data_IF_021846058109
#
_entry.id   IF_021846058109
#
_cell.length_a   1.000
_cell.length_b   1.000
_cell.length_c   1.000
_cell.angle_alpha   90.00
_cell.angle_beta   90.00
_cell.angle_gamma   90.00
#
_symmetry.space_group_name_H-M   'P 1'
#
loop_
_entity.id
_entity.type
_entity.pdbx_description
1 polymer ?
#
# COMPACT_ATOMS: atom_id res chain seq x y z
N UNK A 1 4.28 10.28 -14.74
CA UNK A 1 5.60 10.47 -13.48
C UNK A 1 6.14 9.39 -13.40
N UNK A 2 6.79 8.44 -13.75
CA UNK A 2 8.05 7.58 -13.79
C UNK A 2 9.00 8.28 -14.21
N UNK A 3 8.81 8.85 -15.89
CA UNK A 3 9.88 9.18 -16.67
C UNK A 3 9.93 10.56 -16.62
N UNK A 4 9.55 11.07 -15.37
CA UNK A 4 9.28 12.58 -15.25
C UNK A 4 10.19 12.77 -13.61
N UNK A 5 10.34 11.50 -13.24
CA UNK A 5 11.26 11.22 -11.90
C UNK A 5 12.63 10.90 -12.38
N UNK A 6 12.75 10.37 -13.17
CA UNK A 6 13.96 9.86 -13.55
C UNK A 6 14.63 10.97 -14.29
N UNK A 7 14.01 11.61 -15.01
CA UNK A 7 14.29 13.43 -15.44
C UNK A 7 15.01 13.71 -14.61
N UNK A 8 14.31 14.31 -13.36
CA UNK A 8 14.59 14.72 -12.12
C UNK A 8 15.72 14.21 -11.70
N UNK A 9 16.01 12.99 -11.64
CA UNK A 9 16.65 12.42 -10.77
C UNK A 9 18.20 12.14 -11.44
N UNK A 10 17.96 12.80 -13.06
CA UNK A 10 19.26 12.68 -14.17
C UNK A 10 19.71 14.17 -14.23
N UNK A 11 19.00 15.12 -13.93
CA UNK A 11 19.86 16.73 -13.01
C UNK A 11 20.49 16.39 -11.69
N UNK A 12 20.55 15.47 -11.06
CA UNK A 12 21.42 15.87 -10.00
C UNK A 12 20.64 15.94 -8.73
N UNK A 13 18.90 16.23 -9.44
CA UNK A 13 18.14 17.31 -8.22
C UNK A 13 17.67 15.89 -7.22
N UNK A 14 17.75 16.34 -5.76
CA UNK A 14 17.37 15.09 -4.93
C UNK A 14 15.80 14.68 -4.92
N UNK A 15 15.79 13.58 -5.03
CA UNK A 15 14.37 13.10 -5.13
C UNK A 15 13.89 12.45 -3.80
N UNK A 16 12.71 13.05 -3.43
CA UNK A 16 11.77 12.07 -2.05
C UNK A 16 10.34 11.74 -2.89
N UNK A 17 9.83 10.53 -2.75
CA UNK A 17 10.82 8.94 -2.76
C UNK A 17 11.43 8.97 -4.58
N UNK A 18 12.56 8.34 -4.17
CA UNK A 18 13.53 8.48 -5.69
C UNK A 18 12.87 7.71 -6.88
N UNK A 19 12.91 7.50 -8.14
CA UNK A 19 11.96 6.81 -9.00
C UNK A 19 12.42 5.22 -9.20
N UNK A 20 13.09 4.45 -7.99
CA UNK A 20 13.06 3.24 -7.85
C UNK A 20 12.13 3.01 -6.92
N UNK A 21 11.48 3.89 -5.75
CA UNK A 21 10.69 3.70 -4.94
C UNK A 21 9.61 3.33 -5.76
N UNK A 22 9.28 4.73 -6.63
CA UNK A 22 7.79 4.65 -7.46
C UNK A 22 7.51 3.79 -8.30
N UNK A 23 8.67 2.64 -8.64
CA UNK A 23 8.63 0.77 -9.36
C UNK A 23 7.89 0.15 -8.14
N UNK A 24 8.46 0.23 -7.38
CA UNK A 24 7.84 -0.46 -6.43
C UNK A 24 6.73 -0.33 -5.70
N UNK A 25 6.10 1.12 -5.13
CA UNK A 25 4.76 1.33 -5.01
C UNK A 25 3.77 1.24 -6.16
N UNK A 26 4.14 0.92 -7.46
CA UNK A 26 2.99 0.92 -9.09
C UNK A 26 2.75 -0.30 -9.18
N UNK A 27 3.99 -1.27 -8.61
CA UNK A 27 3.57 -2.96 -9.00
C UNK A 27 3.61 -3.55 -7.93
N UNK A 28 2.10 -4.22 -7.72
CA UNK A 28 1.86 -5.67 -6.63
C UNK A 28 2.55 -6.54 -7.08
N UNK A 29 2.93 -6.78 -8.50
CA UNK A 29 3.92 -8.03 -8.67
C UNK A 29 5.44 -7.73 -8.19
N UNK A 30 6.03 -6.56 -8.51
CA UNK A 30 7.75 -6.42 -7.84
C UNK A 30 7.79 -6.29 -6.47
N UNK A 31 6.42 -6.05 -5.97
CA UNK A 31 6.50 -6.46 -3.94
C UNK A 31 6.62 -8.08 -4.16
N UNK A 32 5.67 -8.47 -4.98
CA UNK A 32 6.12 -10.40 -4.38
C UNK A 32 7.16 -10.89 -4.35
N UNK A 33 8.44 -9.96 -5.46
CA UNK A 33 9.74 -10.04 -5.80
C UNK A 33 10.35 -9.98 -4.57
N UNK A 34 10.16 -9.13 -4.05
CA UNK A 34 10.72 -8.34 -2.58
C UNK A 34 9.98 -8.85 -1.50
N UNK A 35 8.97 -9.73 -1.59
CA UNK A 35 9.02 -9.97 -0.17
C UNK A 35 9.44 -11.59 -0.32
N UNK A 36 9.71 -12.46 -1.57
CA UNK A 36 10.74 -13.57 -1.74
C UNK A 36 11.49 -13.20 -1.43
N UNK A 37 12.29 -12.15 -1.54
CA UNK A 37 13.83 -11.82 -1.47
C UNK A 37 14.28 -11.51 -0.34
N UNK A 38 13.15 -10.97 0.70
CA UNK A 38 13.76 -11.07 2.23
C UNK A 38 13.08 -11.78 3.19
N UNK A 39 12.43 -12.93 2.59
CA UNK A 39 11.97 -14.09 3.72
C UNK A 39 10.73 -13.62 4.45
N UNK A 40 9.38 -12.21 3.84
CA UNK A 40 8.64 -11.85 4.50
C UNK A 40 7.42 -12.66 4.00
N UNK A 41 6.68 -13.04 5.16
CA UNK A 41 5.39 -13.88 4.70
C UNK A 41 4.70 -12.83 3.89
N UNK A 42 3.83 -13.29 2.90
CA UNK A 42 2.75 -12.89 2.14
C UNK A 42 1.46 -13.74 1.82
N UNK A 43 0.58 -13.07 1.14
CA UNK A 43 -0.45 -14.41 0.89
C UNK A 43 0.08 -14.83 -0.33
N UNK A 44 -0.01 -15.41 -0.58
CA UNK A 44 0.21 -16.80 -2.10
C UNK A 44 -0.08 -16.40 -2.99
N UNK A 45 0.80 -15.75 -4.05
CA UNK A 45 -0.27 -15.36 -5.33
C UNK A 45 1.06 -15.63 -6.84
N UNK A 46 0.29 -15.70 -8.00
CA UNK A 46 0.01 -16.17 -9.15
C UNK A 46 0.24 -14.92 -9.59
N UNK A 47 1.16 -14.18 -10.63
CA UNK A 47 1.55 -12.72 -11.46
C UNK A 47 0.83 -13.81 -12.61
N UNK A 48 -0.54 -13.33 -13.50
CA UNK A 48 -1.27 -13.08 -14.74
C UNK A 48 -1.24 -12.00 -15.76
N UNK A 49 -0.96 -12.63 -16.85
CA UNK A 49 -0.98 -11.42 -17.81
C UNK A 49 -1.97 -11.91 -18.92
N UNK A 50 -2.75 -12.76 -18.52
CA UNK A 50 -3.42 -13.48 -19.48
C UNK A 50 -4.53 -14.26 -18.80
N UNK A 51 -6.10 -14.49 -19.32
CA UNK A 51 -7.14 -14.65 -18.60
C UNK A 51 -7.08 -16.35 -18.58
N UNK A 52 -6.21 -17.02 -19.63
CA UNK A 52 -6.29 -18.75 -19.60
C UNK A 52 -5.29 -19.07 -18.76
N UNK A 53 -4.87 -17.90 -17.91
CA UNK A 53 -4.02 -18.44 -16.66
C UNK A 53 -4.42 -18.44 -15.67
N UNK A 54 -5.50 -17.55 -15.11
CA UNK A 54 -5.92 -17.73 -14.12
C UNK A 54 -6.75 -18.92 -13.96
N UNK A 55 -7.34 -20.21 -14.18
CA UNK A 55 -7.30 -21.13 -13.74
C UNK A 55 -6.23 -22.29 -13.84
N UNK A 56 -5.39 -22.01 -14.06
CA UNK A 56 -4.33 -22.52 -13.83
C UNK A 56 -3.75 -21.97 -12.62
N UNK A 57 -3.54 -20.97 -12.15
CA UNK A 57 -2.75 -20.64 -11.00
C UNK A 57 -3.90 -21.40 -9.81
N UNK A 58 -5.07 -22.02 -9.74
CA UNK A 58 -5.32 -22.63 -8.97
C UNK A 58 -4.95 -23.40 -8.47
N UNK A 59 -3.98 -24.04 -9.15
CA UNK A 59 -3.41 -25.34 -8.59
C UNK A 59 -2.68 -24.88 -7.67
N UNK A 60 -1.84 -23.55 -7.46
CA UNK A 60 -1.12 -22.75 -6.70
C UNK A 60 -1.88 -22.32 -5.58
N UNK A 61 -2.80 -21.48 -6.09
CA UNK A 61 -3.31 -20.46 -4.71
C UNK A 61 -4.58 -21.07 -4.11
N UNK A 62 -5.24 -21.89 -4.90
CA UNK A 62 -6.31 -22.19 -4.35
C UNK A 62 -7.76 -21.29 -3.55
N UNK A 63 -9.03 -21.44 -3.22
CA UNK A 63 -9.65 -20.60 -2.90
C UNK A 63 -9.97 -20.30 -1.26
N UNK A 64 -10.60 -19.29 -0.95
CA UNK A 64 -10.87 -18.26 -0.91
C UNK A 64 -9.58 -17.45 -1.88
N UNK A 65 -9.83 -16.64 -2.53
CA UNK A 65 -8.78 -16.18 -3.43
C UNK A 65 -9.66 -14.33 -3.91
N UNK A 66 -8.43 -13.81 -4.42
CA UNK A 66 -8.75 -12.30 -4.63
C UNK A 66 -8.33 -12.53 -6.32
N UNK A 67 -8.63 -11.72 -7.16
CA UNK A 67 -8.00 -11.10 -8.33
C UNK A 67 -7.68 -9.63 -8.37
N UNK A 68 -6.51 -8.73 -8.03
CA UNK A 68 -5.95 -7.56 -8.12
C UNK A 68 -5.50 -7.21 -9.19
N UNK A 69 -5.39 -6.15 -10.07
CA UNK A 69 -4.71 -5.45 -11.07
C UNK A 69 -3.60 -5.03 -10.65
N UNK A 70 -2.22 -5.27 -11.05
CA UNK A 70 -0.81 -4.83 -10.73
C UNK A 70 -0.69 -3.73 -10.73
N UNK A 71 -1.15 -2.91 -11.26
CA UNK A 71 -1.33 -1.45 -11.26
C UNK A 71 -2.73 -0.87 -10.51
N UNK A 72 -2.88 -0.26 -9.58
CA UNK A 72 -3.74 0.60 -9.13
C UNK A 72 -3.70 0.84 -7.63
N UNK A 73 -4.78 2.28 -7.24
CA UNK A 73 -4.86 2.33 -5.86
C UNK A 73 -6.11 2.14 -5.21
N UNK A 74 -6.36 2.28 -3.99
CA UNK A 74 -7.56 2.19 -3.25
C UNK A 74 -8.17 1.42 -3.42
N UNK A 75 -7.84 -0.37 -4.20
CA UNK A 75 -8.52 -1.17 -3.84
C UNK A 75 -9.81 -1.35 -5.30
N UNK A 76 -9.51 -0.69 -6.33
CA UNK A 76 -10.06 -0.66 -7.75
C UNK A 76 -9.78 -1.83 -7.99
N UNK A 77 -11.23 -2.56 -8.76
CA UNK A 77 -10.82 -3.53 -9.66
C UNK A 77 -9.96 -5.28 -8.73
N UNK A 78 -10.00 -4.81 -7.19
CA UNK A 78 -9.95 -6.15 -6.61
C UNK A 78 -11.44 -6.59 -6.13
N UNK A 79 -11.18 -7.68 -7.19
CA UNK A 79 -12.31 -9.24 -6.82
C UNK A 79 -11.94 -10.72 -5.60
N UNK A 80 -13.03 -10.53 -4.95
CA UNK A 80 -13.01 -11.88 -4.38
C UNK A 80 -13.95 -12.96 -4.95
N UNK A 81 -13.48 -14.27 -4.52
CA UNK A 81 -13.83 -15.57 -5.24
C UNK A 81 -14.27 -16.72 -4.46
N UNK A 82 -15.14 -16.77 -3.75
CA UNK A 82 -15.21 -18.13 -2.71
C UNK A 82 -14.90 -19.46 -3.38
N UNK A 83 -15.59 -19.50 -4.84
CA UNK A 83 -15.65 -20.60 -5.80
C UNK A 83 -15.16 -20.45 -6.76
N UNK A 84 -14.75 -22.37 -7.17
CA UNK A 84 -14.45 -21.56 -8.70
C UNK A 84 -15.30 -21.78 -10.00
N UNK A 85 -16.61 -22.00 -9.39
CA UNK A 85 -17.72 -22.33 -10.42
C UNK A 85 -18.30 -20.16 -10.75
N UNK A 86 -18.06 -19.63 -9.32
CA UNK A 86 -18.33 -18.45 -9.42
C UNK A 86 -16.83 -17.22 -10.20
N UNK A 87 -15.63 -17.50 -9.97
CA UNK A 87 -14.66 -17.30 -10.36
C UNK A 87 -14.71 -17.57 -11.62
N UNK A 88 -15.23 -19.03 -12.47
CA UNK A 88 -15.34 -19.50 -14.08
C UNK A 88 -16.61 -18.74 -14.73
N UNK A 89 -17.81 -18.55 -13.95
CA UNK A 89 -18.62 -17.25 -14.90
C UNK A 89 -18.44 -15.61 -14.97
N UNK A 90 -17.35 -15.51 -13.94
CA UNK A 90 -16.92 -13.79 -13.67
C UNK A 90 -15.78 -13.65 -14.69
N UNK A 91 -15.18 -14.77 -15.44
CA UNK A 91 -13.67 -14.36 -16.06
C UNK A 91 -13.50 -13.49 -17.05
N UNK A 92 -14.54 -13.70 -17.48
CA UNK A 92 -14.73 -12.33 -19.23
C UNK A 92 -14.67 -11.49 -18.51
N UNK A 93 -15.19 -11.13 -17.18
CA UNK A 93 -15.48 -9.98 -17.22
C UNK A 93 -14.40 -8.95 -16.27
N UNK A 94 -13.37 -10.07 -15.84
CA UNK A 94 -12.12 -9.48 -15.16
C UNK A 94 -11.07 -8.71 -16.00
N UNK A 95 -10.93 -7.52 -15.10
CA UNK A 95 -9.93 -6.32 -15.49
C UNK A 95 -9.00 -6.64 -14.83
N UNK A 96 -7.82 -6.55 -15.90
CA UNK A 96 -6.64 -6.52 -14.96
C UNK A 96 -5.57 -5.33 -15.06
N UNK A 97 -6.25 -3.73 -15.13
CA UNK A 97 -5.60 -2.69 -15.06
C UNK A 97 -4.98 -2.00 -16.00
N UNK A 98 -4.29 -0.98 -16.07
CA UNK A 98 -3.60 -0.51 -17.01
C UNK A 98 -2.59 -1.10 -17.81
N UNK A 99 -1.69 -1.87 -17.16
CA UNK A 99 -0.69 -2.31 -17.68
C UNK A 99 -1.02 -4.34 -17.77
N UNK A 100 -2.18 -4.85 -17.83
CA UNK A 100 -2.78 -5.87 -18.60
C UNK A 100 -2.17 -6.53 -17.49
N UNK A 101 -1.90 -6.41 -16.11
CA UNK A 101 -1.43 -7.56 -15.58
C UNK A 101 -2.12 -7.83 -14.38
N UNK A 102 -2.53 -9.11 -13.86
CA UNK A 102 -3.04 -8.80 -13.00
C UNK A 102 -2.60 -10.17 -11.59
N UNK A 103 -2.92 -10.54 -10.70
CA UNK A 103 -2.22 -11.21 -9.31
C UNK A 103 -3.76 -11.78 -8.87
N UNK A 104 -3.42 -13.61 -9.27
CA UNK A 104 -4.12 -14.07 -8.21
C UNK A 104 -3.63 -14.45 -7.15
N UNK A 105 -4.58 -14.07 -5.65
CA UNK A 105 -3.73 -13.95 -5.11
C UNK A 105 -4.66 -14.53 -3.79
N UNK A 106 -4.23 -15.37 -2.75
CA UNK A 106 -5.08 -16.30 -1.57
C UNK A 106 -5.67 -15.26 -0.59
N UNK A 107 -7.03 -15.52 -0.34
CA UNK A 107 -7.65 -14.11 0.58
C UNK A 107 -7.32 -14.43 2.03
N UNK A 108 -6.58 -13.75 2.41
CA UNK A 108 -6.51 -14.03 3.77
C UNK A 108 -7.67 -13.55 4.59
N UNK A 109 -8.12 -14.37 5.29
CA UNK A 109 -9.03 -13.33 6.64
C UNK A 109 -8.20 -12.93 8.08
N UNK A 110 -8.41 -11.71 8.45
CA UNK A 110 -7.53 -10.80 9.18
C UNK A 110 -8.26 -11.28 10.84
N UNK A 111 -7.60 -11.22 11.59
CA UNK A 111 -8.07 -11.19 12.70
C UNK A 111 -8.71 -9.64 12.95
N UNK A 112 -10.38 -9.64 13.71
CA UNK A 112 -11.11 -8.57 13.83
C UNK A 112 -11.78 -7.83 12.66
N UNK A 113 -10.94 -8.51 11.60
CA UNK A 113 -11.54 -7.71 10.37
C UNK A 113 -10.32 -7.01 9.79
N UNK A 114 -9.22 -6.66 10.09
CA UNK A 114 -8.28 -5.83 9.91
C UNK A 114 -7.09 -5.75 9.58
N UNK A 115 -6.03 -4.63 9.71
CA UNK A 115 -5.00 -4.20 8.84
C UNK A 115 -4.21 -3.29 10.26
N UNK A 116 -2.89 -3.72 9.84
CA UNK A 116 -2.18 -2.23 10.42
C UNK A 116 -1.05 -1.95 9.29
N UNK A 117 -1.14 -0.72 9.16
CA UNK A 117 -0.27 0.33 8.85
C UNK A 117 0.50 0.86 9.42
N UNK A 118 2.17 0.60 9.17
CA UNK A 118 3.36 1.14 9.66
C UNK A 118 3.93 1.99 8.97
N UNK A 119 3.74 3.32 9.13
CA UNK A 119 4.64 4.66 8.67
C UNK A 119 6.39 4.72 9.10
N UNK A 120 7.19 4.64 7.84
CA UNK A 120 8.44 4.80 7.43
C UNK A 120 8.94 6.47 7.37
N UNK A 121 9.86 6.99 8.09
CA UNK A 121 10.07 7.98 7.48
C UNK A 121 11.72 8.51 7.86
N UNK A 122 12.50 8.50 6.78
CA UNK A 122 14.51 8.38 6.88
C UNK A 122 14.41 7.00 7.24
N UNK A 123 14.38 6.12 7.13
CA UNK A 123 14.56 4.71 7.54
C UNK A 123 14.25 4.41 8.56
N UNK A 124 13.58 5.20 9.63
CA UNK A 124 12.88 4.88 10.81
C UNK A 124 11.42 4.65 11.17
N UNK A 125 10.89 4.51 11.87
CA UNK A 125 9.91 4.06 12.40
C UNK A 125 9.17 5.22 12.39
N UNK A 126 8.00 5.85 11.71
CA UNK A 126 7.27 6.99 12.15
C UNK A 126 6.41 6.87 13.28
N UNK A 127 4.76 5.60 12.75
CA UNK A 127 4.27 5.74 13.79
C UNK A 127 3.70 4.14 12.99
N UNK A 128 2.38 3.84 13.80
CA UNK A 128 1.70 2.65 13.38
C UNK A 128 0.51 3.18 13.02
N UNK A 129 -0.63 2.72 12.69
CA UNK A 129 -2.10 2.68 12.44
C UNK A 129 -2.73 1.97 12.46
N UNK A 130 -3.54 1.31 13.12
CA UNK A 130 -4.40 -0.08 13.08
C UNK A 130 -6.09 0.54 12.90
N UNK A 131 -6.49 -0.51 11.39
CA UNK A 131 -7.67 -0.35 10.59
C UNK A 131 -8.59 -1.21 11.06
N UNK A 132 -10.18 -0.92 11.43
CA UNK A 132 -10.46 -1.86 11.97
C UNK A 132 -11.98 -1.58 10.41
N UNK A 133 -12.33 -2.62 9.91
CA UNK A 133 -13.67 -2.34 9.23
C UNK A 133 -15.03 -2.88 9.85
N UNK A 134 -16.05 -2.06 10.06
CA UNK A 134 -17.32 -1.83 9.93
C UNK A 134 -17.84 -2.99 9.23
N UNK A 135 -18.90 -4.40 9.74
CA UNK A 135 -18.49 -6.10 9.07
C UNK A 135 -19.79 -6.11 7.32
N UNK A 136 -20.26 -4.30 7.78
CA UNK A 136 -20.93 -4.05 6.52
C UNK A 136 -20.19 -3.57 5.41
N UNK A 137 -19.15 -3.08 5.32
CA UNK A 137 -18.05 -2.35 4.98
C UNK A 137 -17.56 -3.30 3.51
N UNK A 138 -17.56 -4.24 3.19
CA UNK A 138 -17.14 -5.95 2.55
C UNK A 138 -15.62 -5.80 2.43
N UNK A 139 -15.07 -6.58 1.51
CA UNK A 139 -13.54 -7.04 1.56
C UNK A 139 -12.17 -6.56 1.52
N UNK A 140 -12.32 -4.91 1.10
CA UNK A 140 -11.52 -4.45 0.62
C UNK A 140 -10.92 -3.23 1.61
N UNK A 141 -9.69 -3.30 2.56
CA UNK A 141 -9.30 -2.38 3.55
C UNK A 141 -8.31 -1.40 3.22
N UNK A 142 -8.29 -0.78 1.77
CA UNK A 142 -6.97 0.20 1.30
C UNK A 142 -7.61 1.52 2.30
N UNK A 143 -6.74 1.92 2.98
CA UNK A 143 -6.92 3.14 3.69
C UNK A 143 -7.01 4.30 2.31
N UNK A 144 -6.08 3.99 1.29
CA UNK A 144 -6.35 5.02 0.70
C UNK A 144 -7.86 5.77 -0.27
N UNK A 145 -8.98 4.77 0.44
CA UNK A 145 -10.08 4.75 -0.21
C UNK A 145 -10.87 6.42 1.33
N UNK A 146 -9.89 6.47 2.00
CA UNK A 146 -9.85 7.58 3.05
C UNK A 146 -10.20 8.88 2.16
N UNK A 147 -9.02 9.31 1.37
CA UNK A 147 -8.93 10.33 0.09
C UNK A 147 -9.48 10.73 -0.36
N UNK A 148 -10.64 10.09 -1.15
CA UNK A 148 -10.90 10.52 -1.80
C UNK A 148 -12.21 11.63 -1.86
N UNK A 149 -11.94 12.68 -2.61
CA UNK A 149 -13.09 13.94 -2.50
C UNK A 149 -13.99 13.93 -3.54
N UNK A 150 -15.19 13.91 -3.10
CA UNK A 150 -16.69 14.24 -3.55
C UNK A 150 -15.85 15.18 -4.56
N UNK A 151 -16.03 15.61 -5.68
CA UNK A 151 -16.13 16.66 -6.23
C UNK A 151 -17.04 17.88 -5.73
N UNK A 152 -17.29 18.62 -5.15
CA UNK A 152 -18.20 19.98 -5.05
C UNK A 152 -18.62 20.11 -6.56
N UNK A 153 -19.45 21.41 -6.73
CA UNK A 153 -19.65 21.87 -7.32
C UNK A 153 -18.98 23.13 -7.28
N UNK A 154 -17.54 23.43 -8.50
CA UNK A 154 -17.55 24.33 -9.03
C UNK A 154 -17.54 25.53 -8.31
N UNK A 155 -16.19 26.24 -7.57
CA UNK A 155 -15.95 27.50 -6.91
C UNK A 155 -14.71 27.63 -7.52
N UNK A 156 -14.17 28.47 -8.99
CA UNK A 156 -13.21 28.87 -9.03
C UNK A 156 -12.10 29.45 -8.02
N UNK A 157 -12.50 29.93 -7.25
CA UNK A 157 -11.36 30.87 -6.26
C UNK A 157 -10.50 29.80 -5.14
N UNK A 158 -11.00 28.78 -4.99
CA UNK A 158 -10.35 27.74 -3.57
C UNK A 158 -9.85 26.76 -4.11
N UNK A 159 -8.94 26.77 -5.23
CA UNK A 159 -7.66 26.13 -5.31
C UNK A 159 -7.13 26.09 -4.52
N UNK A 160 -7.35 25.16 -2.99
CA UNK A 160 -7.41 24.47 -1.68
C UNK A 160 -6.26 23.61 -2.05
N UNK A 161 -4.81 23.41 -2.33
CA UNK A 161 -4.48 22.29 -1.79
C UNK A 161 -4.21 21.58 -1.29
N UNK A 162 -5.68 21.32 -0.19
CA UNK A 162 -5.96 20.34 1.01
C UNK A 162 -6.24 19.32 -0.14
N UNK A 163 -4.60 18.26 0.25
CA UNK A 163 -5.28 16.50 0.45
C UNK A 163 -5.95 16.37 1.49
N UNK A 164 -6.95 15.95 1.21
CA UNK A 164 -7.60 15.24 2.10
C UNK A 164 -9.35 15.92 2.71
N UNK A 165 -10.24 15.56 2.82
CA UNK A 165 -10.99 15.63 3.68
C UNK A 165 -10.65 15.33 5.13
N UNK A 166 -11.14 16.24 6.07
CA UNK A 166 -11.06 15.69 7.30
C UNK A 166 -11.62 14.62 8.66
N UNK A 167 -12.87 13.86 7.89
CA UNK A 167 -13.62 12.75 8.14
C UNK A 167 -13.23 11.52 7.97
N UNK A 168 -12.87 10.62 7.80
CA UNK A 168 -12.53 9.50 7.70
C UNK A 168 -13.94 8.92 7.30
N UNK A 169 -13.86 8.19 6.33
CA UNK A 169 -15.03 7.51 5.59
C UNK A 169 -16.30 6.73 6.79
N UNK A 170 -17.47 6.96 6.44
CA UNK A 170 -18.57 5.96 7.51
C UNK A 170 -17.95 4.62 7.04
N UNK A 171 -17.84 3.96 7.95
CA UNK A 171 -17.41 2.02 8.58
C UNK A 171 -15.86 1.64 8.22
N UNK A 172 -15.17 2.41 8.77
CA UNK A 172 -13.71 2.44 8.86
C UNK A 172 -13.31 2.83 10.44
N UNK A 173 -12.75 2.03 11.53
CA UNK A 173 -12.47 2.66 13.07
C UNK A 173 -10.75 3.14 12.74
N UNK A 174 -10.43 4.23 13.01
CA UNK A 174 -8.85 4.20 12.23
C UNK A 174 -8.16 4.54 13.63
N UNK A 175 -7.00 3.76 14.56
CA UNK A 175 -6.93 4.14 15.62
C UNK A 175 -4.93 4.01 15.60
N UNK A 176 -4.26 4.85 16.59
CA UNK A 176 -2.99 4.81 16.82
C UNK A 176 -2.76 3.41 17.21
N UNK A 177 -1.59 2.67 17.02
CA UNK A 177 -0.95 1.35 17.12
C UNK A 177 0.42 0.91 17.18
N UNK A 178 0.44 -0.01 18.21
CA UNK A 178 1.95 -0.01 19.01
C UNK A 178 2.42 -1.91 18.16
N UNK A 179 2.69 -1.24 17.50
CA UNK A 179 3.60 -2.31 16.38
C UNK A 179 4.63 -3.15 16.95
N UNK A 180 4.50 -4.52 16.66
CA UNK A 180 5.16 -4.99 17.71
C UNK A 180 6.86 -4.65 17.00
N UNK A 181 8.53 -5.08 17.67
CA UNK A 181 9.18 -4.79 17.18
C UNK A 181 10.07 -5.63 16.00
N UNK A 182 9.37 -6.85 16.17
CA UNK A 182 9.81 -7.61 14.61
C UNK A 182 8.96 -7.10 13.20
N UNK A 183 7.71 -6.62 13.45
CA UNK A 183 6.93 -6.45 12.59
C UNK A 183 7.57 -4.51 12.40
N UNK A 184 7.73 -3.71 12.91
CA UNK A 184 8.24 -2.59 12.38
C UNK A 184 10.04 -2.87 11.95
N UNK A 185 11.22 -3.77 12.35
CA UNK A 185 12.21 -4.43 11.66
C UNK A 185 12.36 -4.98 10.44
N UNK A 186 10.95 -5.63 10.24
CA UNK A 186 10.63 -6.12 8.29
C UNK A 186 10.05 -4.75 8.00
N UNK A 187 9.19 -4.11 8.20
CA UNK A 187 8.38 -3.06 7.47
C UNK A 187 10.26 -1.83 7.01
N UNK A 188 11.08 -1.80 8.22
CA UNK A 188 11.97 -1.03 7.40
C UNK A 188 13.17 -2.34 6.78
N UNK A 189 13.25 -3.06 6.86
CA UNK A 189 14.11 -3.62 5.71
C UNK A 189 13.09 -3.78 4.38
N UNK A 190 11.94 -4.16 4.43
CA UNK A 190 10.97 -3.83 2.92
C UNK A 190 11.46 -2.45 2.16
N UNK A 191 11.07 -1.48 2.89
CA UNK A 191 10.84 0.49 2.71
C UNK A 191 12.43 0.50 2.53
N UNK A 192 13.71 0.07 2.98
CA UNK A 192 15.03 0.02 2.62
C UNK A 192 15.00 -0.85 1.47
N UNK A 193 15.00 -1.75 1.19
CA UNK A 193 15.13 -2.36 -0.40
C UNK A 193 14.43 -2.03 -1.44
N UNK A 194 13.03 -1.46 -1.33
CA UNK A 194 12.22 -0.53 -1.81
C UNK A 194 12.63 0.96 -2.04
N UNK A 195 13.93 1.12 -1.58
CA UNK A 195 14.27 2.77 -1.47
C UNK A 195 13.45 3.82 -1.24
N UNK A 196 12.50 3.40 -0.62
CA UNK A 196 11.69 4.23 0.12
C UNK A 196 11.99 5.01 1.34
N UNK A 197 11.91 6.53 1.18
CA UNK A 197 12.45 7.27 2.35
C UNK A 197 10.98 7.81 2.97
N UNK A 198 10.02 7.75 2.45
CA UNK A 198 8.69 8.09 3.33
C UNK A 198 7.85 6.96 2.36
N UNK A 199 6.76 6.34 3.60
CA UNK A 199 5.89 5.83 3.04
C UNK A 199 5.08 4.34 4.05
N UNK A 200 4.89 3.82 3.62
CA UNK A 200 3.85 3.05 4.89
C UNK A 200 4.24 1.09 4.51
N UNK A 201 3.59 0.53 5.06
CA UNK A 201 3.60 -1.24 5.12
C UNK A 201 2.39 -1.36 5.09
N UNK A 202 1.78 -2.52 4.98
CA UNK A 202 0.67 -2.52 5.09
C UNK A 202 0.44 -4.51 5.65
N UNK A 203 0.27 -4.67 6.75
CA UNK A 203 0.17 -5.85 7.13
C UNK A 203 -1.29 -6.44 7.87
N UNK A 204 -1.22 -7.70 7.97
CA UNK A 204 -2.83 -8.39 8.68
C UNK A 204 -2.44 -9.58 9.25
N UNK A 205 -2.81 -9.94 10.64
CA UNK A 205 -2.78 -11.07 11.18
C UNK A 205 -4.01 -11.88 10.65
N UNK A 206 -3.37 -12.83 10.56
CA UNK A 206 -4.30 -14.05 10.13
C UNK A 206 -5.02 -15.07 10.79
N UNK A 207 -6.06 -14.86 10.69
CA UNK A 207 -7.08 -15.59 11.55
C UNK A 207 -6.90 -17.29 11.99
N UNK A 208 -6.05 -17.57 10.65
CA UNK A 208 -6.19 -19.61 10.50
C UNK A 208 -4.54 -19.59 11.19
N UNK A 209 -3.85 -18.95 11.01
CA UNK A 209 -2.03 -19.31 11.87
C UNK A 209 -1.96 -17.71 12.80
N UNK A 210 -2.69 -17.00 13.01
CA UNK A 210 -1.86 -15.80 14.35
C UNK A 210 -0.89 -15.19 13.22
N UNK A 211 -0.18 -15.67 12.42
CA UNK A 211 1.12 -15.19 11.67
C UNK A 211 1.03 -13.54 10.91
N UNK A 212 1.60 -12.61 10.53
CA UNK A 212 1.61 -11.61 9.75
C UNK A 212 1.49 -11.84 8.38
N UNK A 213 0.78 -11.29 7.92
CA UNK A 213 1.58 -11.39 6.41
C UNK A 213 1.03 -9.63 5.71
N UNK A 214 2.10 -9.38 4.85
CA UNK A 214 2.49 -8.59 4.53
C UNK A 214 2.10 -8.09 3.20
N UNK A 215 1.02 -7.12 2.36
CA UNK A 215 0.38 -7.22 1.20
C UNK A 215 0.25 -6.31 0.32
N UNK A 216 1.17 -5.10 0.94
CA UNK A 216 1.38 -3.54 0.39
C UNK A 216 2.23 -2.84 0.51
N UNK A 217 3.40 -2.35 -0.19
CA UNK A 217 4.57 -1.50 0.42
C UNK A 217 4.06 -0.27 -0.90
N UNK A 218 3.99 0.98 0.33
CA UNK A 218 3.37 2.17 0.10
C UNK A 218 4.05 3.37 -0.10
N UNK A 219 4.84 3.35 -1.30
CA UNK A 219 5.94 4.76 -1.25
C UNK A 219 5.31 6.22 -1.42
N UNK A 220 3.82 6.27 -1.74
CA UNK A 220 2.82 7.72 -1.52
C UNK A 220 2.00 7.83 -0.64
N UNK A 221 2.33 7.11 0.45
CA UNK A 221 1.50 6.69 1.69
C UNK A 221 1.02 8.38 1.78
N UNK A 222 -0.16 8.55 2.55
CA UNK A 222 -0.40 9.88 2.68
C UNK A 222 -0.68 9.54 4.49
N UNK A 223 -0.33 10.12 5.27
CA UNK A 223 -0.24 10.58 7.05
C UNK A 223 -1.73 10.63 7.21
N UNK A 224 -1.94 10.16 8.32
CA UNK A 224 -3.38 9.79 8.63
C UNK A 224 -4.15 11.23 9.26
N UNK A 225 -5.40 11.05 9.05
CA UNK A 225 -5.95 12.41 9.23
C UNK A 225 -6.14 12.71 10.35
N UNK A 226 -6.32 14.31 11.02
CA UNK A 226 -5.93 14.38 12.00
C UNK A 226 -4.74 13.46 13.36
N UNK A 227 -3.60 14.26 12.54
CA UNK A 227 -2.69 12.83 13.50
C UNK A 227 -2.03 13.05 14.68
N UNK A 228 -2.09 14.25 15.16
CA UNK A 228 -2.20 14.59 16.45
C UNK A 228 -2.79 13.97 17.77
N UNK A 229 -4.24 14.08 16.93
CA UNK A 229 -5.35 12.88 17.45
C UNK A 229 -5.00 11.51 17.87
N UNK A 230 -4.94 11.25 16.41
CA UNK A 230 -4.51 9.55 16.18
C UNK A 230 -3.47 8.97 16.80
N UNK A 231 -2.45 9.55 16.58
CA UNK A 231 -0.60 9.31 16.98
C UNK A 231 -0.10 9.78 17.83
N UNK A 232 -0.34 11.01 18.42
CA UNK A 232 -0.07 12.12 19.44
C UNK A 232 1.13 13.39 19.08
N UNK A 233 0.94 13.17 17.75
CA UNK A 233 2.17 14.18 17.17
C UNK A 233 1.76 14.56 15.50
N UNK A 234 2.27 15.23 15.33
CA UNK A 234 1.90 16.03 13.73
C UNK A 234 3.32 15.35 12.41
N UNK A 235 3.02 14.00 12.26
CA UNK A 235 4.04 13.74 11.24
C UNK A 235 4.57 14.72 9.76
N UNK A 236 3.84 15.56 9.42
CA UNK A 236 3.85 16.35 8.73
C UNK A 236 5.34 17.25 9.08
N UNK A 237 5.17 18.04 9.82
CA UNK A 237 6.36 18.75 10.57
C UNK A 237 7.82 17.90 10.24
N UNK A 238 7.65 16.80 11.22
CA UNK A 238 9.19 16.12 10.36
C UNK A 238 9.43 15.81 9.24
N UNK A 239 8.17 15.44 8.37
CA UNK A 239 8.65 14.94 6.80
C UNK A 239 9.01 16.65 6.27
N UNK A 240 8.51 17.84 6.72
CA UNK A 240 9.45 18.91 6.25
C UNK A 240 10.43 19.00 6.71
N UNK A 241 11.00 18.67 7.85
CA UNK A 241 12.47 18.92 8.47
C UNK A 241 12.76 17.88 7.82
N UNK A 242 12.48 16.71 6.95
CA UNK A 242 13.30 15.88 6.26
C UNK A 242 13.75 16.14 5.16
N UNK A 243 12.69 16.75 4.03
CA UNK A 243 13.19 17.33 3.18
C UNK A 243 14.09 18.78 2.98
N UNK A 244 13.61 19.58 4.27
CA UNK A 244 14.61 20.69 4.61
C UNK A 244 16.18 19.81 4.55
N UNK A 245 16.55 19.04 5.35
CA UNK A 245 17.74 18.37 5.17
C UNK A 245 18.17 17.69 4.21
N UNK A 246 17.27 17.22 3.19
CA UNK A 246 17.96 16.42 1.90
C UNK A 246 18.19 17.72 1.19
N UNK A 247 17.76 18.87 1.34
CA UNK A 247 18.17 19.80 0.18
C UNK A 247 19.50 20.67 0.82
N UNK A 248 19.50 20.38 2.10
CA UNK A 248 20.94 21.04 2.59
C UNK A 248 22.23 20.60 2.54
N UNK A 249 22.02 18.68 2.52
CA UNK A 249 22.97 18.01 1.98
C UNK A 249 22.83 17.76 0.60
N UNK A 250 22.55 18.55 -0.37
CA UNK A 250 22.84 17.89 -1.45
C UNK A 250 22.39 16.67 -2.13
N UNK A 251 21.64 15.99 -1.47
CA UNK A 251 21.56 14.12 -1.39
C UNK A 251 20.74 14.10 -0.03
N UNK A 252 20.52 12.85 -0.50
CA UNK A 252 19.73 11.41 0.22
C UNK A 252 21.21 11.05 1.35
N UNK A 253 21.04 10.90 2.50
CA UNK A 253 21.85 9.87 3.49
C UNK A 253 22.50 8.74 2.47
N UNK A 254 23.71 8.71 2.69
CA UNK A 254 24.20 7.05 2.14
C UNK A 254 23.83 6.02 2.58
N UNK A 255 22.81 5.42 2.22
CA UNK A 255 22.42 3.93 2.50
C UNK A 255 23.67 2.86 2.56
N UNK A 256 24.14 2.27 3.51
CA UNK A 256 25.22 1.60 3.25
C UNK A 256 24.66 0.78 2.71
N UNK A 257 25.35 -0.15 2.13
CA UNK A 257 25.40 -1.64 1.15
C UNK A 257 25.37 -2.55 2.11
#
# INVERSE_FOLDING_TARGET
TEAFLAHVESLGIPVINPVAAYRFEKSKALQLGLFEQLGVRYPRAVVVNHRDQVLKALDEVGFPLVIKPNVGGSGAGIVRFATREELADRLDSLHFGPDGTALVQEYIESVEGAIVRVEVLDGRYLYAIRIVRDRDAGFNLCPADICQTTPAPSDPAAADLGACPVDAKPGLDVRGYEASPEAIDTVIRLTRAASIDVGGVEYLVSKADGKLYYYDVNATSNFVANAPAVVGFEPTERFVDYIVDVARRGGRPGRGA
#
